data_IF_261578682851
#
_entry.id   IF_261578682851
#
_cell.length_a   1.000
_cell.length_b   1.000
_cell.length_c   1.000
_cell.angle_alpha   90.00
_cell.angle_beta   90.00
_cell.angle_gamma   90.00
#
_symmetry.space_group_name_H-M   'P 1'
#
loop_
_entity.id
_entity.type
_entity.pdbx_description
1 polymer ?
#
# COMPACT_ATOMS: atom_id res chain seq x y z
N UNK A 1 -39.59 26.87 54.27
CA UNK A 1 -37.94 26.86 53.64
C UNK A 1 -38.07 26.60 52.51
N UNK A 2 -37.45 27.13 51.52
CA UNK A 2 -38.35 27.73 49.98
C UNK A 2 -37.74 26.79 49.16
N UNK A 3 -39.60 26.23 48.29
CA UNK A 3 -39.16 25.32 47.36
C UNK A 3 -38.93 25.66 46.09
N UNK A 4 -38.29 27.51 46.36
CA UNK A 4 -37.71 27.59 44.83
C UNK A 4 -36.29 27.02 44.91
N UNK A 5 -36.02 26.52 45.44
CA UNK A 5 -34.01 25.90 45.34
C UNK A 5 -34.19 24.69 44.91
N UNK A 6 -35.39 23.44 45.30
CA UNK A 6 -35.52 22.45 44.51
C UNK A 6 -35.46 22.21 42.50
N UNK A 7 -36.38 23.07 42.23
CA UNK A 7 -36.41 23.34 40.64
C UNK A 7 -35.03 23.92 39.61
N UNK A 8 -34.59 24.38 40.86
CA UNK A 8 -33.28 24.99 40.23
C UNK A 8 -31.96 24.22 40.62
N UNK A 9 -32.19 23.00 41.08
CA UNK A 9 -31.18 21.99 40.95
C UNK A 9 -31.60 21.03 39.84
N UNK A 10 -33.24 20.45 39.73
CA UNK A 10 -33.42 19.74 38.67
C UNK A 10 -33.47 20.62 37.19
N UNK A 11 -33.31 21.47 37.23
CA UNK A 11 -32.82 22.33 35.83
C UNK A 11 -31.36 22.74 35.35
N UNK A 12 -30.49 22.20 36.31
CA UNK A 12 -29.12 22.39 36.40
C UNK A 12 -28.68 20.25 35.88
N UNK A 13 -29.53 19.75 36.47
CA UNK A 13 -29.24 18.68 35.86
C UNK A 13 -29.42 17.80 34.75
N UNK A 14 -30.37 18.00 33.86
CA UNK A 14 -30.86 18.40 32.23
C UNK A 14 -29.85 18.83 31.45
N UNK A 15 -29.12 20.35 31.85
CA UNK A 15 -28.50 21.19 31.15
C UNK A 15 -27.00 20.09 31.40
N UNK A 16 -26.68 19.27 31.88
CA UNK A 16 -24.99 18.43 31.57
C UNK A 16 -25.60 16.94 30.94
N UNK A 17 -26.63 16.49 30.60
CA UNK A 17 -26.82 15.65 29.79
C UNK A 17 -26.62 15.90 28.05
N UNK A 18 -27.10 17.42 27.83
CA UNK A 18 -26.88 17.91 26.51
C UNK A 18 -25.22 17.85 25.70
N UNK A 19 -24.13 17.38 26.72
CA UNK A 19 -22.78 17.75 26.03
C UNK A 19 -22.73 16.56 24.91
N UNK A 20 -22.56 17.19 24.12
CA UNK A 20 -22.39 15.92 22.33
C UNK A 20 -21.74 14.78 22.75
N UNK A 21 -22.45 14.11 21.78
CA UNK A 21 -22.01 12.83 21.31
C UNK A 21 -21.43 13.92 19.82
N UNK A 22 -19.79 14.00 20.27
CA UNK A 22 -19.36 14.03 18.84
C UNK A 22 -19.07 12.68 17.67
N UNK A 23 -19.86 13.03 16.70
CA UNK A 23 -20.46 12.32 15.34
C UNK A 23 -18.28 11.86 15.17
N UNK A 24 -18.48 10.99 15.82
CA UNK A 24 -16.92 10.18 14.82
C UNK A 24 -17.10 9.99 13.32
N UNK A 25 -17.02 11.43 12.96
CA UNK A 25 -16.73 11.67 11.63
C UNK A 25 -15.53 10.52 11.56
N UNK A 26 -16.00 9.63 10.80
CA UNK A 26 -14.96 8.37 9.95
C UNK A 26 -13.94 9.44 8.91
N UNK A 27 -13.53 10.80 9.64
CA UNK A 27 -12.17 11.22 9.03
C UNK A 27 -11.32 9.64 8.84
N UNK A 28 -10.80 9.23 7.52
CA UNK A 28 -10.19 8.59 7.17
C UNK A 28 -8.50 9.35 7.48
N UNK A 29 -8.41 9.88 8.78
CA UNK A 29 -7.25 9.31 9.55
C UNK A 29 -6.18 8.49 8.24
N UNK A 30 -5.79 8.82 7.41
CA UNK A 30 -4.31 7.90 6.93
C UNK A 30 -3.50 8.16 7.99
N UNK A 31 -3.42 6.69 8.67
CA UNK A 31 -2.91 6.54 9.30
C UNK A 31 -1.67 6.70 8.64
N UNK A 32 -0.85 7.67 8.83
CA UNK A 32 1.08 7.90 8.46
C UNK A 32 1.43 6.31 9.66
N UNK A 33 1.29 5.35 8.90
CA UNK A 33 2.11 4.33 9.51
C UNK A 33 3.39 5.38 8.61
N UNK A 34 4.24 5.37 9.68
CA UNK A 34 5.66 5.73 9.33
C UNK A 34 6.41 5.03 8.64
N UNK A 35 6.62 5.60 7.56
CA UNK A 35 7.41 4.15 6.41
C UNK A 35 8.72 3.91 6.62
N UNK A 36 8.81 2.76 6.73
CA UNK A 36 10.03 2.12 6.83
C UNK A 36 10.77 1.06 6.02
N UNK A 37 11.40 1.89 4.59
CA UNK A 37 11.66 1.31 4.24
C UNK A 37 13.09 0.95 4.34
N UNK A 38 13.35 -0.87 3.61
CA UNK A 38 14.46 -1.45 3.89
C UNK A 38 14.98 -1.55 2.92
N UNK A 39 16.24 -1.88 2.09
CA UNK A 39 16.56 -2.11 0.85
C UNK A 39 17.21 -3.70 1.57
N UNK A 40 16.29 -4.76 0.69
CA UNK A 40 16.53 -5.55 0.78
C UNK A 40 17.06 -6.55 -0.39
N UNK A 41 17.21 -6.14 -2.02
CA UNK A 41 18.18 -6.57 -2.86
C UNK A 41 18.39 -5.36 -3.47
N UNK A 42 19.16 -5.60 -4.36
CA UNK A 42 19.97 -4.96 -5.43
C UNK A 42 20.05 -6.01 -6.84
N UNK A 43 19.36 -5.65 -7.85
CA UNK A 43 19.41 -6.57 -9.03
C UNK A 43 19.49 -5.85 -10.21
N UNK A 44 20.85 -5.67 -10.82
CA UNK A 44 21.32 -4.89 -11.41
C UNK A 44 20.67 -3.77 -11.96
N UNK A 45 19.81 -3.33 -12.66
CA UNK A 45 18.90 -1.92 -13.23
C UNK A 45 18.30 -1.87 -11.86
N UNK A 46 17.10 -2.15 -10.63
CA UNK A 46 16.39 -2.09 -9.82
C UNK A 46 16.97 -2.26 -8.18
N UNK A 47 16.63 -1.63 -7.85
CA UNK A 47 16.39 -1.36 -6.08
C UNK A 47 15.54 -1.89 -5.62
N UNK A 48 15.45 -3.16 -4.83
CA UNK A 48 14.11 -3.43 -4.21
C UNK A 48 14.36 -3.21 -2.31
N UNK A 49 12.92 -2.83 -2.43
CA UNK A 49 12.72 -2.73 -0.79
C UNK A 49 11.47 -3.15 0.06
N UNK A 50 11.63 -3.43 1.34
CA UNK A 50 10.33 -3.41 2.05
C UNK A 50 9.93 -2.74 2.85
N UNK A 51 8.79 -2.29 2.92
CA UNK A 51 8.34 -1.22 4.48
C UNK A 51 7.97 -2.28 5.43
N UNK A 52 8.87 -2.14 6.19
CA UNK A 52 9.08 -3.11 7.54
C UNK A 52 7.96 -2.62 8.38
N UNK A 53 7.68 -1.42 8.56
CA UNK A 53 6.59 -0.85 9.35
C UNK A 53 5.15 -1.56 8.39
N UNK A 54 4.79 -2.12 7.08
CA UNK A 54 3.83 -2.27 6.59
C UNK A 54 3.35 -3.77 7.19
N UNK A 55 4.87 -4.64 7.37
CA UNK A 55 4.39 -5.82 7.32
C UNK A 55 3.55 -6.35 8.66
N UNK A 56 2.77 -6.85 8.00
CA UNK A 56 1.65 -7.39 9.12
C UNK A 56 1.36 -9.10 9.14
N UNK A 57 1.36 -9.84 9.75
CA UNK A 57 0.60 -11.31 9.42
C UNK A 57 -0.65 -11.29 10.49
N UNK A 58 -1.26 -12.88 9.61
CA UNK A 58 -2.36 -13.28 9.95
C UNK A 58 -2.45 -15.07 9.39
N UNK A 59 -2.10 -15.41 10.34
CA UNK A 59 -2.03 -16.72 10.51
C UNK A 59 -0.74 -17.23 9.35
N UNK A 60 -0.92 -18.21 8.49
CA UNK A 60 0.18 -18.41 7.17
C UNK A 60 0.18 -17.26 6.68
N UNK A 61 -0.22 -15.94 6.41
CA UNK A 61 -0.33 -15.12 5.22
C UNK A 61 0.36 -13.47 5.85
N UNK A 62 1.19 -13.31 4.93
CA UNK A 62 1.84 -12.04 5.67
C UNK A 62 1.46 -10.82 4.66
N UNK A 63 1.54 -9.34 4.86
CA UNK A 63 1.09 -8.68 3.75
C UNK A 63 2.57 -7.53 4.05
N UNK A 64 2.69 -7.22 2.87
CA UNK A 64 3.56 -6.11 3.25
C UNK A 64 3.70 -5.04 1.82
N UNK A 65 4.29 -4.11 1.78
CA UNK A 65 4.76 -3.15 0.46
C UNK A 65 6.03 -3.28 0.40
N UNK A 66 6.17 -3.49 -1.29
CA UNK A 66 7.37 -3.49 -1.86
C UNK A 66 8.08 -2.23 -2.58
N UNK A 67 8.27 -1.71 -2.46
CA UNK A 67 9.25 -0.48 -3.58
C UNK A 67 10.13 -1.10 -3.98
N UNK A 68 9.94 -0.59 -5.41
CA UNK A 68 11.24 -1.15 -7.13
C UNK A 68 11.12 0.23 -7.48
N UNK A 69 13.10 0.65 -7.21
CA UNK A 69 13.50 1.95 -7.56
C UNK A 69 14.11 1.29 -9.24
N UNK A 70 13.61 1.68 -10.21
CA UNK A 70 14.50 1.50 -11.31
C UNK A 70 15.90 2.41 -11.46
N UNK A 71 16.94 1.75 -11.21
CA UNK A 71 18.24 2.66 -11.30
C UNK A 71 18.39 3.51 -12.78
N UNK A 72 18.34 2.56 -13.78
CA UNK A 72 18.63 2.86 -15.29
C UNK A 72 17.61 3.45 -16.29
N UNK A 73 18.27 4.16 -16.93
CA UNK A 73 17.34 5.02 -18.18
C UNK A 73 16.47 3.89 -18.79
N UNK A 74 17.51 2.67 -18.91
CA UNK A 74 17.11 1.45 -20.13
C UNK A 74 15.37 0.70 -19.05
N UNK A 75 16.06 0.22 -17.97
CA UNK A 75 15.08 0.14 -17.43
C UNK A 75 13.80 0.66 -16.66
N UNK A 76 13.65 1.67 -16.82
CA UNK A 76 12.41 2.45 -16.76
C UNK A 76 12.13 2.84 -18.14
N UNK A 77 12.44 3.12 -19.07
CA UNK A 77 12.03 2.70 -20.25
C UNK A 77 11.46 1.57 -20.90
N UNK A 78 12.12 0.11 -20.69
CA UNK A 78 11.44 -1.15 -20.42
C UNK A 78 9.88 -1.52 -19.74
N UNK A 79 9.56 -0.74 -18.34
CA UNK A 79 8.81 -0.93 -17.55
C UNK A 79 7.78 0.34 -18.74
N UNK A 80 7.92 1.25 -18.54
CA UNK A 80 7.08 2.66 -19.41
C UNK A 80 6.70 1.89 -21.00
N UNK A 81 7.45 1.19 -21.47
CA UNK A 81 6.90 0.30 -23.02
C UNK A 81 6.08 -0.73 -22.47
N UNK A 82 5.70 -1.69 -21.76
CA UNK A 82 5.45 -2.42 -21.23
C UNK A 82 3.57 -2.04 -21.11
N UNK A 83 3.56 -0.88 -20.64
CA UNK A 83 2.50 0.26 -20.33
C UNK A 83 1.85 0.89 -21.22
N UNK A 84 3.13 1.20 -22.14
CA UNK A 84 2.41 1.75 -23.81
C UNK A 84 1.95 0.76 -24.63
N UNK A 85 2.31 -0.36 -24.58
CA UNK A 85 2.32 -1.00 -25.24
C UNK A 85 0.69 -1.38 -25.02
N UNK A 86 0.21 -2.04 -23.69
CA UNK A 86 -1.15 -1.92 -23.39
C UNK A 86 -1.83 -0.68 -23.91
N UNK A 87 -1.61 0.70 -23.64
CA UNK A 87 -2.52 1.34 -23.95
C UNK A 87 -2.73 1.12 -26.16
N UNK A 88 -1.69 0.77 -26.62
CA UNK A 88 -1.74 0.80 -27.64
C UNK A 88 -2.52 -0.22 -28.71
N UNK A 89 -2.75 -1.05 -27.83
CA UNK A 89 -3.79 -2.61 -27.76
C UNK A 89 -5.35 -1.65 -27.69
N UNK A 90 -5.24 -0.92 -26.74
CA UNK A 90 -6.67 -0.05 -26.34
C UNK A 90 -6.84 0.86 -27.09
N UNK A 91 -6.09 1.09 -28.39
CA UNK A 91 -6.81 2.12 -29.08
C UNK A 91 -6.35 3.80 -28.09
N UNK A 92 -5.45 3.62 -27.18
CA UNK A 92 -5.79 4.54 -26.39
C UNK A 92 -3.85 5.42 -25.97
N UNK A 93 -2.64 5.09 -27.02
CA UNK A 93 -1.77 5.63 -26.88
C UNK A 93 -1.74 7.04 -26.06
N UNK A 94 -2.09 7.77 -26.21
CA UNK A 94 -1.98 9.51 -25.44
C UNK A 94 -1.89 9.02 -24.18
N UNK A 95 -2.91 7.99 -23.43
CA UNK A 95 -3.09 7.74 -21.70
C UNK A 95 -1.72 7.39 -21.28
N UNK A 96 -0.86 7.32 -22.09
CA UNK A 96 0.57 5.83 -21.34
C UNK A 96 1.57 7.73 -21.32
N UNK A 97 1.18 8.76 -21.64
CA UNK A 97 1.93 9.97 -21.23
C UNK A 97 2.19 10.18 -20.34
N UNK A 98 0.82 10.28 -18.94
CA UNK A 98 1.28 10.30 -17.06
C UNK A 98 2.64 9.54 -17.36
N UNK A 99 3.19 8.50 -17.73
CA UNK A 99 4.11 7.79 -17.32
C UNK A 99 5.52 8.82 -17.84
N UNK A 100 5.66 9.46 -18.60
CA UNK A 100 6.87 10.35 -19.19
C UNK A 100 7.98 10.28 -18.29
N UNK A 101 7.34 11.01 -17.00
CA UNK A 101 8.32 11.02 -15.61
C UNK A 101 8.49 10.16 -14.50
N UNK A 102 8.12 8.62 -15.15
CA UNK A 102 7.90 7.63 -14.16
C UNK A 102 9.54 7.60 -13.36
N UNK A 103 9.30 6.71 -12.13
CA UNK A 103 10.59 6.42 -11.23
C UNK A 103 10.83 5.68 -10.75
N UNK A 104 9.69 5.02 -9.74
CA UNK A 104 9.17 4.03 -9.34
C UNK A 104 7.86 3.20 -8.85
N UNK A 105 7.78 2.03 -8.66
CA UNK A 105 6.31 1.72 -7.92
C UNK A 105 6.31 0.84 -6.57
N UNK A 106 5.13 0.92 -5.48
CA UNK A 106 4.98 0.19 -4.79
C UNK A 106 4.53 -1.07 -5.14
N UNK A 107 4.57 -1.95 -5.12
CA UNK A 107 3.79 -3.15 -4.59
C UNK A 107 3.14 -3.06 -3.71
N UNK A 108 1.90 -3.67 -3.44
CA UNK A 108 1.12 -3.82 -2.15
C UNK A 108 0.64 -5.57 -2.66
N UNK A 109 1.23 -6.03 -1.47
CA UNK A 109 1.54 -8.06 -2.05
C UNK A 109 1.13 -8.35 -0.38
N UNK A 110 0.85 -10.04 -0.98
CA UNK A 110 0.13 -10.78 0.02
C UNK A 110 1.11 -12.33 -0.23
N UNK A 111 1.40 -12.46 0.90
CA UNK A 111 2.34 -13.77 0.97
C UNK A 111 1.57 -14.74 1.62
N UNK A 112 1.71 -15.87 0.89
CA UNK A 112 1.53 -16.96 1.62
C UNK A 112 2.81 -18.04 2.30
N UNK A 113 3.34 -18.00 3.68
CA UNK A 113 4.58 -18.40 4.05
C UNK A 113 4.46 -19.92 3.89
N UNK A 114 3.46 -20.46 4.11
CA UNK A 114 3.83 -22.15 4.27
C UNK A 114 3.82 -22.89 2.72
N UNK A 115 3.05 -21.89 1.49
CA UNK A 115 3.73 -22.71 -0.25
C UNK A 115 4.07 -22.02 -0.65
N UNK A 116 4.90 -21.19 -0.51
CA UNK A 116 5.90 -20.77 -0.48
C UNK A 116 5.78 -19.69 -1.91
N UNK A 117 4.54 -19.29 -1.91
CA UNK A 117 3.77 -18.17 -3.22
C UNK A 117 3.29 -16.71 -2.55
N UNK A 118 3.19 -15.67 -3.61
CA UNK A 118 2.59 -14.32 -2.97
C UNK A 118 2.00 -13.79 -4.38
N UNK A 119 0.90 -12.94 -3.58
CA UNK A 119 0.19 -12.61 -5.13
C UNK A 119 0.39 -10.65 -5.01
N UNK A 120 0.42 -10.35 -6.38
CA UNK A 120 0.22 -8.50 -6.15
C UNK A 120 -1.52 -8.36 -5.93
N UNK A 121 -1.33 -7.22 -4.86
CA UNK A 121 -2.84 -7.14 -4.64
C UNK A 121 -3.27 -5.34 -5.18
N UNK A 122 -2.24 -4.63 -5.35
CA UNK A 122 -2.00 -3.74 -6.62
C UNK A 122 -0.50 -3.04 -6.82
N UNK A 123 -0.32 -2.08 -7.78
CA UNK A 123 0.35 -1.82 -8.33
C UNK A 123 0.73 -0.16 -8.34
N UNK A 124 1.18 0.36 -7.65
CA UNK A 124 1.25 2.25 -7.35
C UNK A 124 2.44 2.71 -8.02
N UNK A 125 2.13 3.59 -8.90
CA UNK A 125 3.05 4.15 -9.75
C UNK A 125 3.57 5.28 -9.32
N UNK A 126 5.09 5.78 -9.75
CA UNK A 126 5.19 7.22 -8.69
C UNK A 126 5.84 8.05 -10.22
N UNK A 127 5.88 9.25 -10.00
CA UNK A 127 6.69 9.66 -10.67
C UNK A 127 7.92 10.41 -9.74
N UNK A 128 9.23 11.10 -10.61
CA UNK A 128 9.93 12.03 -10.31
C UNK A 128 9.83 12.48 -8.93
N UNK A 129 8.83 13.08 -8.58
CA UNK A 129 8.47 14.08 -7.51
C UNK A 129 7.79 13.41 -6.39
N UNK A 130 7.32 11.88 -6.73
CA UNK A 130 6.58 11.28 -5.80
C UNK A 130 5.40 11.49 -5.74
N UNK A 131 5.20 12.09 -6.90
CA UNK A 131 3.04 12.10 -7.17
C UNK A 131 3.20 10.77 -7.65
N UNK A 132 1.68 9.89 -7.08
CA UNK A 132 1.03 9.00 -7.83
C UNK A 132 0.67 9.29 -9.22
N UNK A 133 1.16 8.57 -10.33
CA UNK A 133 0.61 8.77 -11.13
C UNK A 133 -0.28 7.43 -11.86
N UNK A 134 -0.63 6.55 -11.11
CA UNK A 134 -1.81 5.63 -11.30
C UNK A 134 -1.83 4.49 -10.46
N UNK A 135 -2.77 3.95 -9.85
CA UNK A 135 -2.56 2.40 -8.88
C UNK A 135 -3.58 1.52 -9.76
N UNK A 136 -3.04 0.44 -9.73
CA UNK A 136 -3.74 -0.38 -10.68
C UNK A 136 -4.11 -1.64 -9.91
N UNK A 137 -4.82 -2.30 -9.94
CA UNK A 137 -5.43 -3.41 -9.19
C UNK A 137 -5.72 -4.51 -10.24
N UNK A 138 -5.35 -5.86 -9.43
CA UNK A 138 -6.18 -7.49 -10.86
C UNK A 138 -7.60 -7.39 -10.65
N UNK A 139 -7.37 -7.84 -12.07
CA UNK A 139 -9.46 -7.91 -12.12
C UNK A 139 -10.18 -8.96 -11.25
N UNK A 140 -11.33 -8.13 -10.89
CA UNK A 140 -11.91 -9.37 -9.87
C UNK A 140 -12.00 -10.97 -10.32
N UNK A 141 -11.23 -11.85 -10.06
CA UNK A 141 -11.29 -13.28 -10.30
C UNK A 141 -9.89 -13.87 -11.10
N UNK A 142 -9.01 -12.88 -10.98
CA UNK A 142 -7.73 -13.02 -12.39
C UNK A 142 -6.63 -12.74 -11.19
N UNK A 143 -6.65 -12.59 -9.29
CA UNK A 143 -5.66 -12.81 -8.84
C UNK A 143 -5.17 -14.11 -8.90
N UNK A 144 -3.80 -14.08 -9.58
CA UNK A 144 -2.75 -15.24 -9.64
C UNK A 144 -1.59 -15.31 -8.64
N UNK A 145 -1.58 -16.78 -8.22
CA UNK A 145 -0.47 -16.66 -7.37
C UNK A 145 0.60 -17.04 -8.68
N UNK A 146 1.54 -16.11 -7.58
CA UNK A 146 3.28 -16.72 -8.29
C UNK A 146 3.85 -17.46 -7.19
N UNK A 147 4.43 -18.63 -7.79
CA UNK A 147 5.09 -19.26 -6.94
C UNK A 147 6.72 -18.80 -6.81
N UNK A 148 7.47 -18.55 -5.39
CA UNK A 148 8.63 -18.07 -5.22
C UNK A 148 9.76 -19.40 -5.69
N UNK A 149 10.70 -19.30 -6.73
CA UNK A 149 11.52 -20.22 -7.37
C UNK A 149 12.77 -20.17 -6.02
N UNK A 150 13.12 -21.47 -6.05
CA UNK A 150 14.80 -20.71 -5.29
C UNK A 150 15.98 -20.27 -5.92
N UNK A 151 16.35 -19.39 -4.76
CA UNK A 151 17.28 -18.40 -5.48
C UNK A 151 17.28 -17.71 -6.47
N UNK A 152 16.28 -17.38 -6.20
CA UNK A 152 15.61 -15.72 -6.89
C UNK A 152 15.81 -14.68 -6.13
N UNK A 153 16.08 -13.54 -6.61
CA UNK A 153 15.71 -12.30 -5.24
C UNK A 153 14.45 -12.25 -4.97
N UNK A 154 13.04 -12.83 -5.86
CA UNK A 154 11.59 -13.48 -4.98
C UNK A 154 12.31 -13.60 -3.87
N UNK A 155 12.99 -14.79 -4.08
CA UNK A 155 13.13 -15.48 -2.52
C UNK A 155 13.57 -15.36 -1.46
N UNK A 156 14.94 -14.53 -1.53
CA UNK A 156 15.06 -13.37 -0.57
C UNK A 156 14.03 -12.39 0.05
N UNK A 157 13.13 -11.99 -0.74
CA UNK A 157 12.21 -10.84 -0.19
C UNK A 157 11.66 -11.18 0.59
N UNK A 158 10.97 -12.62 -0.20
CA UNK A 158 10.02 -13.70 0.50
C UNK A 158 10.59 -14.37 2.46
N UNK A 159 11.48 -14.69 2.02
CA UNK A 159 11.94 -14.86 2.83
C UNK A 159 12.20 -13.71 4.15
N UNK A 160 12.27 -12.79 3.53
CA UNK A 160 12.44 -11.63 4.82
C UNK A 160 11.07 -11.13 5.31
N UNK A 161 10.21 -11.13 4.55
CA UNK A 161 8.92 -10.92 4.73
C UNK A 161 8.42 -11.89 5.72
N UNK A 162 8.04 -13.50 5.49
CA UNK A 162 8.14 -14.28 6.13
C UNK A 162 8.40 -14.82 7.44
N UNK A 163 9.78 -14.14 7.87
CA UNK A 163 10.05 -14.35 8.85
C UNK A 163 10.44 -13.21 10.22
N UNK A 164 10.45 -11.94 9.50
CA UNK A 164 10.90 -10.75 10.06
C UNK A 164 10.16 -10.45 11.61
N UNK A 165 8.64 -11.15 11.44
CA UNK A 165 8.01 -10.81 12.53
C UNK A 165 7.59 -12.40 13.49
N UNK A 166 8.20 -13.14 13.22
CA UNK A 166 8.31 -14.29 13.83
C UNK A 166 9.22 -14.00 15.11
#
# INVERSE_FOLDING_TARGET
MNNRYTYLVLILVTIMLASGCKSIQSGTSKKSTTESWFNIAVAEDVEIFIDTASIRSEGAISYAREKRIYITSESKKLYVDKIRAEYTKMKKPEKANRWNDFSYCIYNCLYECTNKRFRVLSVEDYDSTGKLIAKTTPAKGVLKWLNVDSETVGDYTFFFVCDYGQ
#
